data_IF_987646461567
#
_entry.id   IF_987646461567
#
_cell.length_a   1.000
_cell.length_b   1.000
_cell.length_c   1.000
_cell.angle_alpha   90.00
_cell.angle_beta   90.00
_cell.angle_gamma   90.00
#
_symmetry.space_group_name_H-M   'P 1'
#
loop_
_entity.id
_entity.type
_entity.pdbx_description
1 polymer ?
#
# COMPACT_ATOMS: atom_id res chain seq x y z
N UNK A 1 25.76 8.62 -3.19
CA UNK A 1 24.71 7.78 -2.35
C UNK A 1 24.36 7.88 -1.28
N UNK A 2 23.05 8.30 -0.69
CA UNK A 2 22.99 8.20 0.73
C UNK A 2 23.78 7.17 1.33
N UNK A 3 24.06 7.28 2.78
CA UNK A 3 24.69 6.06 3.07
C UNK A 3 24.25 4.68 3.21
N UNK A 4 24.93 3.73 2.88
CA UNK A 4 24.68 2.51 2.97
C UNK A 4 24.99 2.07 4.03
N UNK A 5 23.93 2.02 5.48
CA UNK A 5 24.33 2.63 6.81
C UNK A 5 23.64 0.30 6.82
N UNK A 6 24.92 -0.17 7.00
CA UNK A 6 24.62 -1.21 7.38
C UNK A 6 23.78 -2.21 8.90
N UNK A 7 23.58 -0.94 9.57
CA UNK A 7 22.68 -0.69 10.76
C UNK A 7 20.93 -0.04 10.42
N UNK A 8 21.16 0.29 9.71
CA UNK A 8 19.73 0.77 9.33
C UNK A 8 17.96 0.28 9.94
N UNK A 9 18.46 -1.06 9.33
CA UNK A 9 16.92 -2.19 9.75
C UNK A 9 16.81 -2.57 11.22
N UNK A 10 18.30 -2.41 11.56
CA UNK A 10 18.22 -3.14 13.18
C UNK A 10 17.88 -1.21 14.03
N UNK A 11 18.07 -0.16 13.51
CA UNK A 11 17.48 0.94 14.21
C UNK A 11 15.84 1.13 14.17
N UNK A 12 15.12 0.97 13.03
CA UNK A 12 13.84 0.66 12.48
C UNK A 12 13.17 -0.86 13.90
N UNK A 13 13.95 -1.48 13.83
CA UNK A 13 13.43 -2.54 14.72
C UNK A 13 13.85 -2.01 16.52
N UNK A 14 14.70 -1.29 16.95
CA UNK A 14 14.42 -0.78 18.09
C UNK A 14 13.41 0.19 18.39
N UNK A 15 13.62 1.23 17.01
CA UNK A 15 11.74 1.66 17.81
C UNK A 15 10.85 1.27 17.60
N UNK A 16 10.22 0.59 16.93
CA UNK A 16 9.63 -0.76 17.37
C UNK A 16 9.43 -1.70 18.40
N UNK A 17 10.61 -1.68 18.92
CA UNK A 17 10.27 -2.01 20.34
C UNK A 17 9.30 -1.28 21.14
N UNK A 18 8.30 -1.78 22.36
CA UNK A 18 7.85 -1.14 22.79
C UNK A 18 6.70 -0.43 22.41
N UNK A 19 6.28 -0.46 21.09
CA UNK A 19 5.38 0.95 20.32
C UNK A 19 4.23 -0.45 19.64
N UNK A 20 4.97 -1.57 19.06
CA UNK A 20 4.32 -2.41 17.99
C UNK A 20 3.04 -2.86 18.58
N UNK A 21 2.32 -2.73 19.13
CA UNK A 21 1.32 -3.20 19.48
C UNK A 21 0.00 -2.27 18.62
N UNK A 22 0.39 -0.62 18.79
CA UNK A 22 0.20 0.67 18.68
C UNK A 22 -0.10 0.78 17.77
N UNK A 23 0.95 0.64 17.09
CA UNK A 23 1.39 0.57 15.49
C UNK A 23 1.14 0.02 14.35
N UNK A 24 1.10 -1.22 15.00
CA UNK A 24 0.51 -2.19 14.36
C UNK A 24 -0.69 -2.35 14.08
N UNK A 25 -1.77 -1.86 15.38
CA UNK A 25 -3.43 -1.31 14.81
C UNK A 25 -3.94 -0.43 14.33
N UNK A 26 -3.31 1.01 14.60
CA UNK A 26 -3.45 1.81 13.37
C UNK A 26 -3.16 1.45 12.08
N UNK A 27 -2.34 0.48 12.18
CA UNK A 27 -1.86 0.52 10.48
C UNK A 27 -2.85 -1.22 9.57
N UNK A 28 -3.22 -1.63 10.78
CA UNK A 28 -4.22 -2.59 10.48
C UNK A 28 -5.57 -1.99 10.15
N UNK A 29 -5.67 -1.41 11.02
CA UNK A 29 -7.32 -0.58 11.07
C UNK A 29 -7.26 0.17 9.19
N UNK A 30 -6.08 0.88 9.10
CA UNK A 30 -5.80 1.19 7.80
C UNK A 30 -5.76 0.23 6.61
N UNK A 31 -5.42 -0.59 6.68
CA UNK A 31 -4.82 -1.95 5.80
C UNK A 31 -6.38 -2.39 5.42
N UNK A 32 -7.30 -2.87 6.50
CA UNK A 32 -8.77 -2.92 6.40
C UNK A 32 -9.54 -2.61 5.78
N UNK A 33 -9.93 -1.54 6.03
CA UNK A 33 -10.56 -0.39 5.40
C UNK A 33 -10.18 -0.29 4.05
N UNK A 34 -9.09 0.41 3.98
CA UNK A 34 -8.66 0.28 2.53
C UNK A 34 -9.09 -1.29 1.63
N UNK A 35 -9.19 -2.44 2.40
CA UNK A 35 -9.29 -3.46 1.82
C UNK A 35 -10.87 -3.96 1.49
N UNK A 36 -11.15 -3.40 2.66
CA UNK A 36 -12.89 -3.25 2.69
C UNK A 36 -13.42 -2.61 1.49
N UNK A 37 -12.40 -1.23 1.28
CA UNK A 37 -12.70 -0.24 -0.16
C UNK A 37 -12.81 -0.98 -1.13
N UNK A 38 -11.48 -1.10 -1.55
CA UNK A 38 -11.26 -1.72 -2.35
C UNK A 38 -11.68 -2.88 -3.29
N UNK A 39 -12.87 -3.65 -2.01
CA UNK A 39 -13.22 -5.04 -2.10
C UNK A 39 -14.95 -5.04 -1.89
N UNK A 40 -15.15 -4.12 -1.69
CA UNK A 40 -16.92 -3.89 -1.78
C UNK A 40 -17.35 -4.66 -2.10
N UNK A 41 -16.88 -4.67 -3.80
CA UNK A 41 -17.88 -5.75 -5.11
C UNK A 41 -16.94 -6.82 -5.35
N UNK A 42 -15.05 -6.98 -5.31
CA UNK A 42 -14.35 -8.28 -5.15
C UNK A 42 -14.93 -9.13 -4.71
N UNK A 43 -15.41 -9.39 -3.70
CA UNK A 43 -15.22 -10.96 -2.31
C UNK A 43 -16.42 -11.60 -2.95
N UNK A 44 -17.68 -10.98 -3.13
CA UNK A 44 -18.90 -11.16 -3.88
C UNK A 44 -18.57 -12.35 -5.30
N UNK A 45 -18.35 -11.08 -6.25
CA UNK A 45 -17.81 -11.93 -8.03
C UNK A 45 -16.95 -12.81 -8.24
N UNK A 46 -15.88 -12.52 -7.13
CA UNK A 46 -14.74 -13.64 -7.55
C UNK A 46 -14.86 -14.61 -6.71
N UNK A 47 -16.12 -14.92 -5.71
CA UNK A 47 -16.83 -15.95 -5.62
C UNK A 47 -17.96 -16.50 -5.81
N UNK A 48 -18.25 -15.62 -7.05
CA UNK A 48 -19.22 -16.16 -8.05
C UNK A 48 -18.84 -16.07 -9.11
N UNK A 49 -18.17 -15.71 -10.04
CA UNK A 49 -16.83 -15.91 -11.06
C UNK A 49 -16.34 -17.23 -10.76
N UNK A 50 -15.03 -17.54 -9.41
CA UNK A 50 -14.55 -18.83 -9.15
C UNK A 50 -15.97 -19.92 -8.99
N UNK A 51 -17.06 -19.66 -8.61
CA UNK A 51 -18.03 -20.52 -8.24
C UNK A 51 -18.14 -21.11 -10.36
N UNK A 52 -18.54 -20.12 -11.19
CA UNK A 52 -18.95 -20.17 -12.68
C UNK A 52 -17.83 -20.93 -13.21
N UNK A 53 -16.65 -20.38 -12.87
CA UNK A 53 -15.18 -21.48 -13.33
C UNK A 53 -15.46 -22.88 -13.04
N UNK A 54 -16.08 -22.56 -11.50
CA UNK A 54 -15.75 -24.48 -11.07
C UNK A 54 -17.42 -25.03 -11.78
N UNK A 55 -18.30 -23.90 -12.31
CA UNK A 55 -19.78 -24.92 -12.88
C UNK A 55 -19.49 -25.07 -14.17
N UNK A 56 -18.85 -24.20 -14.44
CA UNK A 56 -18.70 -23.88 -16.16
C UNK A 56 -18.09 -23.80 -17.17
N UNK A 57 -16.70 -23.67 -16.37
CA UNK A 57 -15.43 -23.45 -16.93
C UNK A 57 -14.66 -21.98 -17.63
N UNK A 58 -14.00 -21.33 -18.03
CA UNK A 58 -13.29 -20.24 -17.95
C UNK A 58 -13.68 -19.88 -19.22
N UNK A 59 -14.46 -18.46 -19.41
CA UNK A 59 -14.58 -17.80 -20.52
C UNK A 59 -13.84 -16.59 -20.43
N UNK A 60 -13.09 -16.24 -21.56
CA UNK A 60 -11.96 -14.69 -21.85
C UNK A 60 -13.43 -14.13 -21.41
N UNK A 61 -14.38 -13.93 -22.47
CA UNK A 61 -14.79 -12.73 -22.88
C UNK A 61 -15.70 -12.05 -21.58
N UNK A 62 -16.12 -13.36 -20.28
CA UNK A 62 -16.88 -12.54 -19.14
C UNK A 62 -15.31 -12.52 -18.44
N UNK A 63 -14.29 -13.42 -17.91
CA UNK A 63 -13.25 -12.37 -16.92
C UNK A 63 -12.91 -10.95 -17.79
N UNK A 64 -13.09 -10.65 -19.24
CA UNK A 64 -12.51 -9.23 -19.74
C UNK A 64 -13.98 -8.45 -19.02
N UNK A 65 -15.20 -9.11 -19.14
CA UNK A 65 -16.50 -8.09 -18.58
C UNK A 65 -16.18 -7.84 -17.30
N UNK A 66 -15.77 -8.88 -16.47
CA UNK A 66 -15.55 -8.39 -14.76
C UNK A 66 -14.58 -7.41 -14.63
N UNK A 67 -13.10 -7.37 -15.15
CA UNK A 67 -12.32 -6.14 -15.08
C UNK A 67 -13.21 -4.85 -15.99
N UNK A 68 -13.71 -4.87 -16.93
CA UNK A 68 -14.35 -3.96 -17.58
C UNK A 68 -15.87 -3.07 -16.73
N UNK A 69 -16.29 -4.10 -15.57
CA UNK A 69 -17.56 -3.90 -15.12
C UNK A 69 -16.98 -3.37 -13.31
N UNK A 70 -15.78 -3.89 -12.96
CA UNK A 70 -15.55 -3.83 -11.78
C UNK A 70 -14.97 -2.40 -11.44
N UNK A 71 -14.85 -1.40 -12.72
CA UNK A 71 -14.54 0.14 -12.73
C UNK A 71 -15.96 1.00 -12.84
N UNK A 72 -17.53 0.50 -11.69
CA UNK A 72 -17.97 1.36 -12.20
C UNK A 72 -18.14 2.54 -10.53
N UNK A 73 -18.00 3.78 -10.95
CA UNK A 73 -17.36 4.59 -10.28
C UNK A 73 -18.38 5.20 -8.82
N UNK A 74 -18.98 4.48 -7.60
CA UNK A 74 -19.64 4.47 -6.47
C UNK A 74 -19.09 6.23 -6.33
N UNK A 75 -20.01 6.89 -5.91
CA UNK A 75 -19.68 8.24 -5.11
C UNK A 75 -19.24 7.76 -3.26
N UNK A 76 -19.82 6.63 -2.99
CA UNK A 76 -19.35 6.07 -1.92
C UNK A 76 -18.04 5.78 -1.59
N UNK A 77 -17.76 4.60 -3.05
CA UNK A 77 -16.21 4.47 -3.03
C UNK A 77 -15.34 5.42 -2.86
N UNK A 78 -15.44 6.76 -3.57
CA UNK A 78 -14.35 8.59 -3.55
C UNK A 78 -14.67 8.22 -2.05
N UNK A 79 -15.33 8.24 -1.48
CA UNK A 79 -15.69 9.09 0.38
C UNK A 79 -14.55 8.35 1.21
N UNK A 80 -14.75 7.26 0.47
CA UNK A 80 -14.08 5.78 1.68
C UNK A 80 -12.52 6.35 1.53
N UNK A 81 -12.34 5.79 0.07
CA UNK A 81 -11.20 6.11 -0.50
C UNK A 81 -10.27 7.37 0.19
N UNK A 82 -10.93 8.67 0.02
CA UNK A 82 -10.11 10.14 0.54
C UNK A 82 -9.96 9.80 2.01
N UNK A 83 -11.01 9.36 2.40
CA UNK A 83 -10.96 9.05 4.13
C UNK A 83 -9.94 7.97 4.45
N UNK A 84 -9.54 7.10 3.89
CA UNK A 84 -8.82 6.27 4.17
C UNK A 84 -7.07 6.77 3.81
N UNK A 85 -7.32 7.81 2.69
CA UNK A 85 -5.77 8.24 1.78
C UNK A 85 -5.51 9.51 3.11
N UNK A 86 -6.85 10.28 3.92
CA UNK A 86 -6.47 11.21 4.68
C UNK A 86 -5.74 10.85 6.03
N UNK A 87 -6.01 9.20 6.52
CA UNK A 87 -5.88 8.70 7.90
C UNK A 87 -3.95 8.70 7.42
N UNK A 88 -4.26 7.66 6.04
CA UNK A 88 -2.69 7.34 5.76
C UNK A 88 -1.72 8.64 6.19
N UNK A 89 -2.38 10.03 5.48
CA UNK A 89 -1.37 10.75 5.39
C UNK A 89 -0.68 11.47 7.03
N UNK A 90 -2.06 11.32 7.32
CA UNK A 90 -1.87 11.62 8.90
C UNK A 90 -1.35 10.93 9.97
N UNK A 91 -1.58 9.68 9.75
CA UNK A 91 -0.36 8.85 10.40
C UNK A 91 1.13 8.83 10.19
N UNK A 92 1.16 9.06 8.45
CA UNK A 92 2.82 9.11 8.60
C UNK A 92 3.20 10.25 9.06
N UNK A 93 2.70 11.51 9.31
CA UNK A 93 2.70 13.04 10.29
C UNK A 93 2.71 12.49 11.46
N UNK A 94 2.24 11.80 12.33
CA UNK A 94 2.41 11.25 13.69
C UNK A 94 3.67 10.14 13.50
N UNK A 95 4.16 9.75 12.38
CA UNK A 95 5.32 8.55 12.61
C UNK A 95 6.35 9.45 12.71
N UNK A 96 6.55 10.51 12.08
CA UNK A 96 7.35 11.62 12.10
C UNK A 96 7.75 12.15 13.43
N UNK A 97 6.66 12.59 13.70
CA UNK A 97 6.99 13.35 15.23
C UNK A 97 7.36 12.33 16.45
N UNK A 98 6.84 10.94 15.58
CA UNK A 98 7.59 9.71 16.42
C UNK A 98 9.22 9.69 16.61
N UNK A 99 9.34 9.54 15.22
CA UNK A 99 10.81 9.65 15.08
C UNK A 99 11.42 10.66 15.96
N UNK A 100 11.06 11.51 15.72
CA UNK A 100 11.65 12.94 16.39
C UNK A 100 11.16 13.14 17.50
N UNK A 101 10.32 12.90 18.60
CA UNK A 101 10.16 13.01 19.87
C UNK A 101 10.35 11.99 20.65
N UNK A 102 10.01 10.55 20.27
CA UNK A 102 10.41 9.39 20.38
C UNK A 102 9.14 8.99 21.28
N UNK A 103 7.39 10.13 21.23
CA UNK A 103 6.54 9.54 21.89
C UNK A 103 5.69 9.46 20.57
N UNK A 104 4.43 8.42 21.00
CA UNK A 104 3.65 7.95 20.10
C UNK A 104 1.98 8.76 20.14
N UNK A 105 1.52 9.55 19.48
CA UNK A 105 0.31 10.11 19.76
C UNK A 105 -0.68 10.05 18.89
N UNK A 106 -1.70 9.02 19.09
CA UNK A 106 -2.83 8.90 17.88
C UNK A 106 -3.82 10.03 17.84
N UNK A 107 -4.07 10.81 19.08
CA UNK A 107 -4.52 12.51 19.59
C UNK A 107 -4.49 13.05 18.04
N UNK A 108 -2.58 12.87 17.99
CA UNK A 108 -2.35 14.37 16.89
C UNK A 108 -2.74 13.77 15.20
N UNK A 109 -3.31 12.43 15.29
CA UNK A 109 -3.65 12.32 13.70
C UNK A 109 -5.63 13.49 13.34
N UNK A 110 -5.99 13.79 14.43
CA UNK A 110 -6.86 14.64 13.97
C UNK A 110 -6.75 16.30 14.29
N UNK A 111 -5.30 16.40 15.09
CA UNK A 111 -4.65 17.72 15.27
C UNK A 111 -4.51 18.18 13.78
N UNK A 112 -3.37 17.52 13.27
CA UNK A 112 -3.31 17.67 11.99
C UNK A 112 -3.77 17.89 10.48
N UNK A 113 -5.20 17.12 11.04
CA UNK A 113 -6.40 17.78 9.77
C UNK A 113 -7.13 18.82 10.05
N UNK A 114 -6.85 19.41 11.18
CA UNK A 114 -7.09 20.79 11.64
C UNK A 114 -6.40 21.66 11.53
N UNK A 115 -5.28 21.65 11.76
CA UNK A 115 -3.64 22.40 11.28
C UNK A 115 -3.79 22.75 9.84
N UNK A 116 -3.55 21.65 9.26
CA UNK A 116 -2.82 21.46 7.80
C UNK A 116 -4.13 20.94 6.89
N UNK A 117 -5.39 22.05 6.81
CA UNK A 117 -6.60 21.46 6.12
C UNK A 117 -6.55 21.15 5.02
N UNK A 118 -5.96 22.31 4.20
CA UNK A 118 -5.56 22.52 2.58
C UNK A 118 -4.88 21.44 2.44
N UNK A 119 -3.38 21.36 3.06
CA UNK A 119 -2.30 20.22 2.66
C UNK A 119 -2.62 19.08 2.90
N UNK A 120 -3.81 18.80 3.53
CA UNK A 120 -3.91 16.89 3.67
C UNK A 120 -4.96 16.75 2.83
N UNK A 121 -5.92 17.67 3.13
CA UNK A 121 -7.10 16.89 1.74
C UNK A 121 -6.34 17.01 0.28
N UNK A 122 -5.81 18.05 -0.23
CA UNK A 122 -4.92 18.67 -1.27
C UNK A 122 -4.40 17.11 -2.07
N UNK A 123 -3.20 16.85 -0.90
CA UNK A 123 -2.33 15.47 -1.06
C UNK A 123 -3.30 14.49 -1.20
N UNK A 124 -4.37 14.37 -0.32
CA UNK A 124 -5.04 13.36 -0.59
C UNK A 124 -5.86 13.19 -1.82
N UNK A 125 -6.49 13.90 -2.01
CA UNK A 125 -6.58 14.04 -3.86
C UNK A 125 -5.97 13.87 -5.05
N UNK A 126 -4.85 14.47 -5.11
CA UNK A 126 -3.69 14.22 -5.52
C UNK A 126 -3.42 12.97 -5.69
N UNK A 127 -3.17 12.37 -4.42
CA UNK A 127 -2.60 11.06 -4.15
C UNK A 127 -3.52 10.27 -5.20
N UNK A 128 -5.18 10.25 -4.94
CA UNK A 128 -6.37 9.39 -5.39
C UNK A 128 -6.82 9.35 -6.37
N UNK A 129 -5.98 10.69 -7.41
CA UNK A 129 -6.18 10.94 -8.98
C UNK A 129 -4.51 10.25 -9.50
N UNK A 130 -3.74 10.50 -8.87
CA UNK A 130 -2.43 9.47 -9.36
C UNK A 130 -2.78 7.74 -9.25
N UNK A 131 -3.23 6.95 -7.82
CA UNK A 131 -3.16 5.93 -7.53
C UNK A 131 -4.71 5.72 -9.09
N UNK A 132 -5.32 6.31 -9.25
CA UNK A 132 -6.58 6.24 -10.30
C UNK A 132 -5.88 5.76 -11.53
N UNK A 133 -4.96 7.08 -11.87
CA UNK A 133 -4.45 6.85 -13.46
C UNK A 133 -3.81 5.89 -13.47
N UNK A 134 -2.42 5.11 -12.44
CA UNK A 134 -1.63 4.26 -12.54
C UNK A 134 -2.28 2.98 -12.07
N UNK A 135 -3.49 2.78 -11.45
CA UNK A 135 -4.34 1.31 -10.81
C UNK A 135 -4.50 0.69 -12.39
N UNK A 136 -4.88 1.40 -13.42
CA UNK A 136 -5.33 0.65 -14.59
C UNK A 136 -4.39 0.37 -15.45
N UNK A 137 -2.73 0.32 -14.98
CA UNK A 137 -2.31 -0.45 -15.85
C UNK A 137 -2.28 -1.76 -14.88
N UNK A 138 -2.46 -3.22 -15.53
CA UNK A 138 -1.96 -4.01 -15.18
C UNK A 138 -0.51 -4.78 -14.51
N UNK A 139 -0.06 -5.33 -13.58
CA UNK A 139 0.83 -5.60 -12.91
C UNK A 139 2.06 -4.78 -12.77
N UNK A 140 2.28 -3.60 -13.63
CA UNK A 140 3.04 -2.68 -13.66
C UNK A 140 2.56 -1.59 -12.71
N UNK A 141 1.17 -1.64 -12.49
CA UNK A 141 0.26 -0.43 -11.25
C UNK A 141 0.39 -1.09 -9.95
N UNK A 142 0.35 -2.42 -9.77
CA UNK A 142 1.14 -2.78 -8.24
C UNK A 142 2.30 -2.38 -8.32
N UNK A 143 3.79 -2.49 -9.02
CA UNK A 143 5.01 -1.60 -8.96
C UNK A 143 4.72 -0.17 -8.49
N UNK A 144 3.83 0.63 -9.79
CA UNK A 144 3.92 2.00 -9.46
C UNK A 144 3.24 2.22 -8.51
N UNK A 145 2.42 1.48 -7.85
CA UNK A 145 1.53 2.12 -6.59
C UNK A 145 2.65 1.90 -5.44
N UNK A 146 3.39 1.10 -5.46
CA UNK A 146 4.62 1.55 -4.57
C UNK A 146 5.32 2.23 -4.12
N UNK A 147 5.97 2.53 -5.64
CA UNK A 147 6.89 3.81 -6.14
C UNK A 147 5.97 5.11 -5.88
N UNK A 148 4.74 5.14 -6.01
CA UNK A 148 3.77 6.68 -5.43
C UNK A 148 3.76 6.95 -4.08
N UNK A 149 3.18 5.49 -3.43
CA UNK A 149 3.17 5.50 -1.87
C UNK A 149 4.32 5.77 -1.69
N UNK A 150 5.80 5.37 -1.75
CA UNK A 150 7.02 6.14 -1.33
C UNK A 150 7.39 7.90 -1.65
N UNK A 151 6.72 8.02 -3.44
CA UNK A 151 7.08 9.71 -3.03
C UNK A 151 6.04 10.11 -2.45
N UNK A 152 5.02 9.72 -2.22
CA UNK A 152 4.25 10.51 -1.43
C UNK A 152 4.29 10.36 0.15
N UNK A 153 5.11 9.26 0.77
CA UNK A 153 5.25 9.26 2.04
C UNK A 153 6.49 10.82 2.47
N UNK A 154 7.36 11.36 1.55
CA UNK A 154 7.75 12.57 1.63
C UNK A 154 6.69 13.89 1.54
N UNK A 155 5.70 13.77 1.02
CA UNK A 155 4.76 14.70 0.75
C UNK A 155 4.00 14.91 1.98
N UNK A 156 3.71 13.68 2.74
CA UNK A 156 3.07 13.62 3.83
C UNK A 156 3.99 14.72 4.91
N UNK A 157 5.45 13.93 4.95
CA UNK A 157 6.58 14.77 6.04
C UNK A 157 6.60 16.46 5.54
N UNK A 158 6.34 16.77 4.38
CA UNK A 158 6.90 17.82 4.15
C UNK A 158 5.58 19.05 4.52
N UNK A 159 4.65 18.58 4.82
CA UNK A 159 3.54 19.22 5.60
C UNK A 159 3.86 19.85 6.84
N UNK A 160 4.95 18.79 7.49
CA UNK A 160 5.05 19.36 9.10
C UNK A 160 6.04 20.03 8.91
N UNK A 161 6.54 20.34 7.68
CA UNK A 161 7.67 20.96 7.84
C UNK A 161 7.70 22.34 6.92
N UNK A 162 7.01 22.51 5.82
CA UNK A 162 6.72 23.85 5.13
C UNK A 162 4.86 23.94 4.73
N UNK A 163 4.14 24.18 5.85
CA UNK A 163 3.15 23.86 6.34
C UNK A 163 2.44 25.25 5.44
N UNK A 164 2.75 25.89 4.86
CA UNK A 164 2.84 27.33 3.94
C UNK A 164 2.39 27.14 2.62
N UNK A 165 3.45 25.59 1.93
CA UNK A 165 3.55 25.63 0.98
C UNK A 165 2.27 24.92 0.26
N UNK A 166 1.92 25.08 -0.89
CA UNK A 166 0.59 24.05 -1.31
C UNK A 166 0.85 22.59 -1.65
N UNK A 167 -0.20 22.16 -1.81
CA UNK A 167 0.25 20.79 -2.02
C UNK A 167 0.48 19.88 -3.38
N UNK A 168 0.64 20.62 -4.41
CA UNK A 168 0.94 20.79 -6.07
C UNK A 168 2.38 20.80 -5.45
N UNK A 169 3.19 21.67 -4.78
CA UNK A 169 4.46 22.38 -4.61
C UNK A 169 5.33 21.73 -3.58
N UNK A 170 4.39 20.94 -2.39
CA UNK A 170 4.90 20.18 -1.50
C UNK A 170 5.52 18.40 -2.47
N UNK A 171 4.23 18.22 -3.37
CA UNK A 171 4.28 17.06 -4.63
C UNK A 171 5.74 17.42 -5.20
N UNK A 172 6.29 19.01 -6.04
CA UNK A 172 7.04 18.58 -6.59
C UNK A 172 8.12 18.69 -6.12
N UNK A 173 8.44 19.02 -4.91
CA UNK A 173 9.83 19.62 -3.53
C UNK A 173 9.65 18.26 -3.38
N UNK A 174 8.87 17.36 -2.52
CA UNK A 174 9.05 15.63 -2.73
C UNK A 174 9.21 15.10 -3.58
N UNK A 175 9.56 15.06 -5.12
CA UNK A 175 9.63 14.16 -6.28
C UNK A 175 11.41 14.80 -6.29
N UNK A 176 11.76 16.21 -6.57
CA UNK A 176 13.01 16.59 -6.28
C UNK A 176 13.61 16.19 -5.01
N UNK A 177 13.27 16.04 -4.36
CA UNK A 177 13.82 15.36 -3.07
C UNK A 177 14.52 13.81 -3.54
N UNK A 178 13.87 13.57 -3.69
CA UNK A 178 14.34 11.69 -4.35
C UNK A 178 14.66 11.72 -5.10
N UNK A 179 14.80 12.28 -5.89
CA UNK A 179 16.07 12.16 -7.36
C UNK A 179 17.44 11.86 -6.99
N UNK A 180 17.82 10.78 -7.39
CA UNK A 180 18.82 9.67 -7.28
C UNK A 180 18.94 8.86 -6.19
N UNK A 181 17.57 8.97 -5.05
CA UNK A 181 17.65 7.92 -4.10
C UNK A 181 16.39 7.17 -4.58
N UNK A 182 16.02 6.89 -5.68
CA UNK A 182 14.52 6.38 -5.89
C UNK A 182 14.91 4.69 -5.77
N UNK A 183 16.05 4.25 -6.21
CA UNK A 183 16.30 2.87 -5.89
C UNK A 183 16.66 2.15 -4.70
N UNK A 184 17.23 2.92 -3.42
CA UNK A 184 17.58 3.03 -2.63
C UNK A 184 15.98 2.62 -1.70
N UNK A 185 15.01 3.53 -1.99
CA UNK A 185 13.98 3.43 -1.50
C UNK A 185 12.89 2.01 -1.74
N UNK A 186 12.80 2.19 -3.39
CA UNK A 186 12.88 0.54 -3.53
C UNK A 186 13.27 -0.43 -3.10
N UNK A 187 14.44 -0.49 -3.06
CA UNK A 187 15.51 -1.81 -2.33
C UNK A 187 14.71 -2.00 -0.72
N UNK A 188 14.72 -0.74 0.24
CA UNK A 188 13.47 -0.72 1.59
C UNK A 188 12.23 -1.19 1.32
N UNK A 189 11.62 -0.93 0.66
CA UNK A 189 10.29 -1.68 -0.32
C UNK A 189 10.43 -3.47 -0.41
N UNK A 190 11.33 -3.66 -1.15
CA UNK A 190 11.33 -5.19 -1.39
C UNK A 190 12.25 -5.72 -0.06
N UNK A 191 13.31 -4.68 0.76
CA UNK A 191 13.67 -5.61 1.99
C UNK A 191 12.13 -5.95 3.05
N UNK A 192 11.19 -5.29 3.31
CA UNK A 192 9.98 -5.30 3.99
C UNK A 192 8.79 -6.21 2.98
N UNK A 193 8.90 -6.50 2.10
CA UNK A 193 7.69 -7.04 1.18
C UNK A 193 8.35 -8.21 0.52
N UNK A 194 9.39 -8.35 0.40
CA UNK A 194 9.58 -9.76 -0.34
C UNK A 194 9.04 -10.63 0.01
N UNK A 195 8.96 -11.28 1.64
CA UNK A 195 8.00 -12.38 1.93
C UNK A 195 6.70 -12.61 1.15
N UNK A 196 5.98 -11.10 1.32
CA UNK A 196 4.83 -10.85 0.81
C UNK A 196 4.88 -11.17 -0.57
N UNK A 197 5.35 -10.97 -0.93
CA UNK A 197 5.85 -11.27 -2.54
C UNK A 197 5.92 -12.74 -3.12
N UNK A 198 6.50 -13.47 -2.19
CA UNK A 198 5.72 -14.98 -2.65
C UNK A 198 4.54 -15.48 -2.78
N UNK A 199 3.97 -14.55 -1.59
CA UNK A 199 2.34 -15.37 -1.72
C UNK A 199 1.47 -14.82 -2.92
N UNK A 200 2.12 -13.22 -3.90
CA UNK A 200 1.73 -13.18 -5.25
C UNK A 200 1.93 -14.68 -6.35
N UNK A 201 2.95 -14.64 -6.07
CA UNK A 201 3.91 -16.07 -7.06
C UNK A 201 3.42 -17.57 -6.78
N UNK A 202 2.67 -17.86 -5.22
CA UNK A 202 2.38 -18.87 -4.96
C UNK A 202 0.80 -18.67 -5.74
N UNK A 203 -0.32 -17.51 -5.42
CA UNK A 203 -1.48 -17.50 -5.64
C UNK A 203 -1.72 -17.36 -7.74
N UNK A 204 -0.22 -16.86 -8.11
CA UNK A 204 -0.04 -17.26 -9.57
C UNK A 204 0.23 -18.57 -9.80
N UNK A 205 0.42 -19.39 -9.65
CA UNK A 205 0.87 -21.07 -9.87
C UNK A 205 -0.48 -21.85 -9.55
N UNK A 206 -1.06 -21.02 -8.36
CA UNK A 206 -2.37 -21.65 -8.38
C UNK A 206 -3.58 -21.63 -9.59
N UNK A 207 -2.98 -20.42 -10.29
CA UNK A 207 -4.03 -19.70 -10.97
C UNK A 207 -4.15 -20.45 -12.21
N UNK A 208 -2.69 -20.68 -12.54
CA UNK A 208 -2.41 -21.39 -13.78
C UNK A 208 -2.43 -23.46 -13.90
N UNK A 209 -2.33 -23.84 -12.41
CA UNK A 209 -3.31 -25.04 -12.54
C UNK A 209 -4.30 -24.97 -12.18
N UNK A 210 -5.38 -23.93 -11.95
CA UNK A 210 -6.62 -23.91 -12.58
C UNK A 210 -7.06 -24.35 -13.53
N UNK A 211 -6.41 -23.00 -14.05
CA UNK A 211 -6.42 -23.18 -16.09
C UNK A 211 -6.45 -23.97 -16.75
N UNK A 212 -5.17 -24.89 -16.38
CA UNK A 212 -4.85 -26.02 -17.02
C UNK A 212 -5.63 -27.17 -16.71
N UNK A 213 -6.22 -27.45 -15.40
CA UNK A 213 -6.96 -28.20 -15.08
C UNK A 213 -8.79 -28.35 -15.79
N UNK A 214 -8.49 -26.83 -15.99
CA UNK A 214 -10.26 -27.05 -16.74
C UNK A 214 -10.24 -26.52 -17.89
N UNK A 215 -8.97 -26.54 -18.65
CA UNK A 215 -8.67 -26.12 -20.28
C UNK A 215 -8.78 -27.80 -20.42
N UNK A 216 -8.14 -28.48 -19.92
CA UNK A 216 -8.14 -30.17 -20.14
C UNK A 216 -9.20 -31.13 -20.02
N UNK A 217 -10.40 -31.01 -19.26
CA UNK A 217 -11.16 -31.84 -18.28
C UNK A 217 -12.79 -31.04 -18.76
N UNK A 218 -12.79 -29.62 -18.71
CA UNK A 218 -13.77 -29.19 -18.80
C UNK A 218 -14.91 -29.26 -17.51
N UNK A 219 -14.28 -29.75 -16.38
CA UNK A 219 -14.87 -29.90 -15.61
C UNK A 219 -13.56 -29.85 -14.27
N UNK A 220 -13.98 -29.48 -13.27
CA UNK A 220 -12.98 -28.99 -12.04
C UNK A 220 -13.12 -30.15 -11.58
N UNK A 221 -11.56 -31.16 -11.59
CA UNK A 221 -11.18 -32.19 -10.74
C UNK A 221 -10.42 -31.94 -10.23
N UNK A 222 -9.69 -32.92 -8.93
CA UNK A 222 -8.65 -32.73 -7.54
C UNK A 222 -8.05 -31.82 -8.21
N UNK A 223 -7.28 -31.61 -9.32
CA UNK A 223 -6.08 -31.03 -9.43
C UNK A 223 -6.66 -29.30 -9.25
N UNK A 224 -7.84 -29.29 -9.71
CA UNK A 224 -8.55 -27.90 -9.69
C UNK A 224 -8.82 -27.41 -8.49
N UNK A 225 -9.59 -28.40 -7.84
CA UNK A 225 -9.58 -28.02 -6.38
C UNK A 225 -7.86 -27.28 -5.58
N UNK A 226 -6.94 -28.09 -5.88
CA UNK A 226 -5.72 -28.04 -5.37
C UNK A 226 -5.46 -26.58 -5.83
N UNK A 227 -5.34 -26.22 -7.08
CA UNK A 227 -5.26 -25.15 -7.66
C UNK A 227 -6.10 -23.76 -7.08
N UNK A 228 -7.01 -23.82 -6.50
CA UNK A 228 -8.03 -23.25 -5.93
C UNK A 228 -7.46 -22.71 -4.35
N UNK A 229 -6.96 -24.19 -3.52
CA UNK A 229 -6.46 -24.28 -2.41
C UNK A 229 -5.18 -23.52 -2.25
N UNK A 230 -4.61 -23.72 -3.59
CA UNK A 230 -3.24 -22.95 -3.70
C UNK A 230 -3.36 -21.49 -3.42
N UNK A 231 -4.35 -20.94 -4.24
CA UNK A 231 -4.74 -19.54 -4.52
C UNK A 231 -5.29 -18.66 -3.28
N UNK A 232 -5.82 -19.67 -2.49
CA UNK A 232 -6.09 -18.96 -1.28
C UNK A 232 -5.20 -19.11 0.31
N UNK A 233 -3.90 -20.31 -0.23
CA UNK A 233 -3.29 -19.76 0.64
C UNK A 233 -2.00 -18.77 0.40
N UNK A 234 -2.25 -18.74 -0.95
CA UNK A 234 -1.03 -17.71 -1.45
C UNK A 234 -2.20 -16.40 -1.38
N UNK A 235 -2.75 -16.29 -1.25
CA UNK A 235 -3.34 -14.71 -0.61
C UNK A 235 -3.44 -14.63 0.69
N UNK A 236 -3.87 -15.96 1.46
CA UNK A 236 -3.94 -15.39 3.31
C UNK A 236 -2.17 -15.33 3.45
N UNK A 237 -0.95 -16.19 2.70
CA UNK A 237 0.29 -15.86 3.19
C UNK A 237 0.61 -14.13 2.65
N UNK A 238 0.03 -13.96 1.34
CA UNK A 238 0.29 -12.38 1.24
C UNK A 238 -0.25 -11.50 2.13
N UNK A 239 -1.31 -11.71 2.35
CA UNK A 239 -1.88 -10.43 3.25
C UNK A 239 -1.46 -10.11 5.14
N UNK A 240 -1.32 -11.60 5.40
CA UNK A 240 -0.26 -11.79 6.92
C UNK A 240 0.50 -11.69 7.06
N UNK A 241 1.78 -11.56 5.69
CA UNK A 241 2.91 -10.59 5.99
C UNK A 241 3.08 -9.17 5.46
N UNK A 242 1.78 -9.25 4.49
CA UNK A 242 1.73 -7.67 4.64
C UNK A 242 1.40 -6.41 5.83
N UNK A 243 0.35 -7.20 6.38
CA UNK A 243 0.23 -6.71 7.65
C UNK A 243 0.84 -6.64 8.81
N UNK A 244 2.32 -7.82 8.57
CA UNK A 244 3.53 -8.04 9.60
C UNK A 244 4.12 -6.59 9.47
N UNK A 245 4.26 -6.71 8.12
CA UNK A 245 5.55 -5.97 7.63
C UNK A 245 5.67 -4.62 7.42
N UNK A 246 4.27 -4.00 7.10
CA UNK A 246 3.64 -2.63 7.06
C UNK A 246 4.24 -1.74 8.00
N UNK A 247 3.70 -2.22 9.42
CA UNK A 247 4.63 -1.10 10.26
C UNK A 247 6.00 -0.83 10.41
N UNK A 248 6.68 -1.45 9.65
CA UNK A 248 8.12 -0.96 9.86
C UNK A 248 8.67 -1.04 9.02
N UNK A 249 8.12 -1.29 7.80
CA UNK A 249 8.04 -0.12 6.81
C UNK A 249 7.58 1.03 6.61
N UNK A 250 6.42 1.79 7.14
CA UNK A 250 6.23 3.02 7.36
C UNK A 250 7.43 3.51 8.54
N UNK A 251 8.13 3.13 9.60
CA UNK A 251 8.38 3.45 10.55
C UNK A 251 9.86 3.76 9.65
N UNK A 252 10.26 2.92 8.81
CA UNK A 252 11.39 3.17 8.08
C UNK A 252 11.25 3.97 7.18
N UNK A 253 10.31 4.79 6.32
CA UNK A 253 10.44 5.58 5.70
C UNK A 253 10.01 7.12 6.36
N UNK A 254 9.78 7.02 7.48
CA UNK A 254 9.91 7.97 8.17
C UNK A 254 11.25 8.59 8.75
N UNK A 255 11.84 7.01 9.36
CA UNK A 255 13.47 7.62 9.39
C UNK A 255 14.31 7.67 8.55
N UNK A 256 13.89 7.76 7.39
CA UNK A 256 14.82 7.88 6.03
C UNK A 256 14.51 8.96 5.89
N UNK A 257 13.68 9.72 5.93
CA UNK A 257 13.06 10.85 5.50
C UNK A 257 13.63 12.08 6.29
N UNK A 258 13.92 11.50 7.86
CA UNK A 258 14.72 12.15 8.67
C UNK A 258 16.19 12.42 8.72
N UNK A 259 16.74 11.50 8.45
CA UNK A 259 17.96 11.30 7.91
C UNK A 259 18.73 12.00 6.74
N UNK A 260 18.11 11.41 5.98
CA UNK A 260 17.79 12.11 4.56
C UNK A 260 18.06 13.94 4.39
N UNK A 261 17.05 14.03 5.21
CA UNK A 261 16.77 15.39 5.17
C UNK A 261 17.92 16.26 6.24
N UNK A 262 18.23 15.75 6.84
CA UNK A 262 19.40 16.27 8.00
C UNK A 262 21.15 16.14 7.15
N UNK A 263 21.27 15.16 6.29
CA UNK A 263 22.06 15.30 5.26
C UNK A 263 22.52 15.88 4.25
N UNK A 264 20.67 16.42 3.47
CA UNK A 264 20.57 18.03 3.03
C UNK A 264 20.90 19.38 3.99
N UNK A 265 21.33 19.17 5.33
CA UNK A 265 21.31 20.20 5.97
C UNK A 265 19.65 20.98 6.11
N UNK A 266 18.84 20.08 5.92
CA UNK A 266 17.65 21.18 5.77
C UNK A 266 17.05 20.51 7.63
N UNK A 267 16.60 21.65 7.80
CA UNK A 267 16.01 21.13 9.12
C UNK A 267 14.79 20.28 9.54
N UNK A 268 14.96 19.71 10.15
CA UNK A 268 13.37 18.72 10.44
C UNK A 268 13.06 18.86 11.68
#
# INVERSE_FOLDING_TARGET
MFRKDSNFYSRVDKKMEGHWKILFFCIFIINIVSIVVDKGSFSLEIIEFLKEVIYSGFSIDKFSKIIIEEHSFDFVHILISLATNLFTITLNMVLLDFIRTGKFEIKNILNYVKEYPIQTVGASIIFYLLHVIFGYIPIIGAIINYILHFGFSYVYYLILINPKENPINLFLKSWKLTDGNKMELFHKVIHYFKIAWYGYGISAVGFLIVLFATYKSHQMNFIGGFGIFTIIFGFAWLIFWKIKNTPHYYLACALYFKEHMEYKNIKV
#
